data_IF_903397305161
#
_entry.id   IF_903397305161
#
_cell.length_a   1.000
_cell.length_b   1.000
_cell.length_c   1.000
_cell.angle_alpha   90.00
_cell.angle_beta   90.00
_cell.angle_gamma   90.00
#
_symmetry.space_group_name_H-M   'P 1'
#
loop_
_entity.id
_entity.type
_entity.pdbx_description
1 polymer ?
#
# COMPACT_ATOMS: atom_id res chain seq x y z
N UNK A 1 -24.56 -3.91 10.60
CA UNK A 1 -23.29 -5.20 11.31
C UNK A 1 -22.47 -4.59 11.97
N UNK A 2 -22.67 -4.97 12.99
CA UNK A 2 -21.12 -4.22 13.75
C UNK A 2 -20.20 -5.36 13.56
N UNK A 3 -18.83 -4.86 12.82
CA UNK A 3 -17.85 -5.39 12.91
C UNK A 3 -17.61 -5.79 14.11
N UNK A 4 -16.72 -6.72 14.73
CA UNK A 4 -16.57 -7.33 15.67
C UNK A 4 -14.87 -6.87 15.35
N UNK A 5 -14.03 -6.12 16.24
CA UNK A 5 -12.91 -5.61 16.14
C UNK A 5 -11.49 -6.93 15.81
N UNK A 6 -11.64 -6.71 14.67
CA UNK A 6 -10.27 -7.14 13.92
C UNK A 6 -9.27 -7.38 15.03
N UNK A 7 -9.64 -8.33 16.14
CA UNK A 7 -8.24 -8.80 17.23
C UNK A 7 -7.01 -10.02 15.99
N UNK A 8 -6.17 -9.81 15.75
CA UNK A 8 -4.88 -11.08 15.20
C UNK A 8 -4.43 -11.39 16.49
N UNK A 9 -4.72 -12.65 16.47
CA UNK A 9 -4.32 -13.78 17.23
C UNK A 9 -3.60 -14.60 16.94
N UNK A 10 -2.47 -15.05 17.77
CA UNK A 10 -1.19 -16.11 17.23
C UNK A 10 -1.75 -17.40 16.70
N UNK A 11 -0.89 -17.44 15.56
CA UNK A 11 -1.15 -18.42 14.48
C UNK A 11 -2.44 -18.10 13.60
N UNK A 12 -3.32 -16.89 13.38
CA UNK A 12 -3.74 -16.12 12.57
C UNK A 12 -3.13 -16.21 11.07
N UNK A 13 -3.80 -16.44 9.95
CA UNK A 13 -3.24 -16.17 8.54
C UNK A 13 -4.14 -14.91 7.84
N UNK A 14 -2.99 -14.24 7.41
CA UNK A 14 -2.71 -13.35 7.12
C UNK A 14 -2.84 -13.03 5.26
N UNK A 15 -3.50 -12.91 4.42
CA UNK A 15 -3.55 -12.44 3.10
C UNK A 15 -3.28 -11.36 2.57
N UNK A 16 -2.67 -10.61 1.51
CA UNK A 16 -3.07 -9.36 0.94
C UNK A 16 -3.61 -10.16 -0.61
N UNK A 17 -4.34 -9.53 -0.84
CA UNK A 17 -5.76 -9.61 -2.51
C UNK A 17 -5.62 -8.19 -3.56
N UNK A 18 -5.51 -8.66 -4.08
CA UNK A 18 -6.19 -7.79 -5.13
C UNK A 18 -7.69 -7.94 -4.97
N UNK A 19 -8.35 -6.22 -4.71
CA UNK A 19 -9.64 -5.94 -4.79
C UNK A 19 -10.63 -6.29 -5.97
N UNK A 20 -11.61 -7.44 -5.97
CA UNK A 20 -12.09 -7.41 -7.15
C UNK A 20 -13.28 -6.43 -7.26
N UNK A 21 -14.01 -5.95 -8.56
CA UNK A 21 -14.47 -4.86 -8.57
C UNK A 21 -15.53 -5.12 -7.91
N UNK A 22 -16.17 -6.31 -7.57
CA UNK A 22 -17.57 -6.38 -6.79
C UNK A 22 -17.38 -6.49 -5.46
N UNK A 23 -15.87 -6.43 -5.04
CA UNK A 23 -15.92 -6.22 -3.39
C UNK A 23 -15.44 -4.51 -3.02
N UNK A 24 -14.88 -3.77 -4.16
CA UNK A 24 -14.56 -2.66 -4.01
C UNK A 24 -15.32 -1.83 -2.67
N UNK A 25 -16.44 -2.40 -2.11
CA UNK A 25 -17.28 -1.90 -1.21
C UNK A 25 -16.12 -1.94 0.00
N UNK A 26 -15.46 -3.43 0.26
CA UNK A 26 -14.73 -3.39 1.26
C UNK A 26 -13.86 -3.03 1.65
N UNK A 27 -12.80 -2.78 0.86
CA UNK A 27 -11.84 -1.46 1.24
C UNK A 27 -12.40 -0.01 1.61
N UNK A 28 -13.95 0.25 0.90
CA UNK A 28 -13.92 1.78 0.77
C UNK A 28 -14.69 1.64 2.31
N UNK A 29 -15.68 0.86 2.87
CA UNK A 29 -15.99 0.91 3.74
C UNK A 29 -15.20 0.65 5.49
N UNK A 30 -13.71 0.22 4.97
CA UNK A 30 -12.69 0.29 5.86
C UNK A 30 -12.37 1.38 6.09
N UNK A 31 -12.31 2.35 5.21
CA UNK A 31 -11.87 3.63 4.86
C UNK A 31 -12.90 4.84 5.87
N UNK A 32 -14.15 4.64 4.96
CA UNK A 32 -14.60 5.31 5.93
C UNK A 32 -14.88 5.01 7.22
N UNK A 33 -14.77 4.06 7.86
CA UNK A 33 -14.97 3.56 9.55
C UNK A 33 -14.02 3.94 10.37
N UNK A 34 -12.76 4.37 9.54
CA UNK A 34 -11.11 4.08 10.38
C UNK A 34 -10.66 5.58 9.72
N UNK A 35 -11.16 5.99 8.81
CA UNK A 35 -10.39 7.64 8.69
C UNK A 35 -11.15 8.55 9.62
N UNK A 36 -9.47 8.73 10.62
CA UNK A 36 -9.18 9.69 11.25
C UNK A 36 -9.02 11.39 11.29
N UNK A 37 -9.40 11.79 9.96
CA UNK A 37 -8.63 12.85 8.98
C UNK A 37 -7.37 12.81 8.76
N UNK A 38 -6.65 11.56 8.20
CA UNK A 38 -5.66 11.39 7.81
C UNK A 38 -5.33 11.28 6.44
N UNK A 39 -6.47 10.56 5.79
CA UNK A 39 -6.71 10.61 4.89
C UNK A 39 -8.20 11.12 3.83
N UNK A 40 -7.36 11.42 2.30
CA UNK A 40 -8.48 12.27 1.89
C UNK A 40 -9.63 11.42 1.69
N UNK A 41 -11.07 12.37 1.39
CA UNK A 41 -11.75 11.24 1.54
C UNK A 41 -12.29 11.25 -0.07
N UNK A 42 -12.22 9.92 -0.66
CA UNK A 42 -12.92 9.48 -2.05
C UNK A 42 -13.95 9.21 -1.90
N UNK A 43 -14.77 9.49 -3.48
CA UNK A 43 -16.14 8.85 -3.78
C UNK A 43 -15.60 7.15 -3.95
N UNK A 44 -16.77 6.33 -3.58
CA UNK A 44 -16.73 4.91 -3.92
C UNK A 44 -16.47 4.60 -5.39
N UNK A 45 -16.61 5.28 -6.01
CA UNK A 45 -16.90 5.24 -7.61
C UNK A 45 -14.80 4.65 -8.07
N UNK A 46 -14.04 5.72 -7.54
CA UNK A 46 -12.53 5.75 -7.32
C UNK A 46 -11.91 3.92 -7.02
N UNK A 47 -12.60 3.76 -6.09
CA UNK A 47 -12.34 2.31 -5.67
C UNK A 47 -12.75 1.39 -6.42
N UNK A 48 -13.93 1.53 -6.94
CA UNK A 48 -14.61 0.52 -7.86
C UNK A 48 -13.73 0.79 -8.94
N UNK A 49 -13.20 1.71 -9.52
CA UNK A 49 -12.46 2.07 -10.98
C UNK A 49 -10.86 1.26 -10.56
N UNK A 50 -10.52 1.24 -9.12
CA UNK A 50 -9.12 0.60 -9.01
C UNK A 50 -9.09 -0.50 -9.09
N UNK A 51 -10.31 -1.18 -8.44
CA UNK A 51 -10.90 -2.63 -8.69
C UNK A 51 -10.36 -3.12 -9.61
N UNK A 52 -11.13 -2.16 -10.54
CA UNK A 52 -11.61 -3.23 -11.91
C UNK A 52 -10.06 -3.09 -13.15
N UNK A 53 -9.60 -1.94 -12.33
CA UNK A 53 -7.81 -1.68 -13.12
C UNK A 53 -6.70 -2.65 -12.43
N UNK A 54 -7.68 -3.43 -11.41
CA UNK A 54 -6.28 -4.56 -10.69
C UNK A 54 -5.18 -3.48 -9.83
N UNK A 55 -5.64 -2.22 -9.49
CA UNK A 55 -4.91 -1.31 -8.55
C UNK A 55 -5.68 -0.98 -6.84
N UNK A 56 -6.25 -1.82 -6.35
CA UNK A 56 -7.46 -1.72 -5.18
C UNK A 56 -6.56 -3.19 -4.52
N UNK A 57 -5.75 -2.87 -3.73
CA UNK A 57 -5.45 -3.64 -2.49
C UNK A 57 -6.04 -4.22 -1.46
N UNK A 58 -6.29 -5.04 -0.64
CA UNK A 58 -6.97 -5.08 1.13
C UNK A 58 -6.22 -6.33 2.08
N UNK A 59 -5.56 -6.66 2.71
CA UNK A 59 -5.30 -7.53 3.59
C UNK A 59 -6.59 -7.92 4.21
N UNK A 60 -6.68 -9.39 4.39
CA UNK A 60 -7.80 -10.10 5.27
C UNK A 60 -7.37 -10.96 6.27
N UNK A 61 -7.24 -11.66 7.14
CA UNK A 61 -7.20 -12.21 8.20
C UNK A 61 -8.35 -13.44 7.36
N UNK A 62 -7.92 -14.23 7.19
CA UNK A 62 -8.25 -15.84 6.93
C UNK A 62 -9.35 -16.37 7.84
N UNK A 63 -8.78 -15.97 9.12
CA UNK A 63 -10.39 -16.57 10.09
C UNK A 63 -11.29 -16.36 9.93
N UNK A 64 -10.89 -15.03 9.67
CA UNK A 64 -11.91 -14.54 10.29
C UNK A 64 -12.76 -13.69 9.17
N UNK A 65 -12.14 -13.59 8.55
CA UNK A 65 -12.75 -12.55 6.82
C UNK A 65 -12.70 -11.23 7.37
N UNK A 66 -11.94 -10.53 8.27
CA UNK A 66 -12.20 -9.72 8.69
C UNK A 66 -10.95 -8.92 8.02
N UNK A 67 -11.29 -7.52 7.45
CA UNK A 67 -10.05 -6.91 6.83
C UNK A 67 -8.87 -5.83 7.49
N UNK A 68 -8.13 -5.98 7.39
CA UNK A 68 -6.99 -5.72 8.55
C UNK A 68 -6.15 -4.47 7.97
N UNK A 69 -6.26 -4.29 6.59
CA UNK A 69 -5.31 -3.29 5.82
C UNK A 69 -5.78 -2.92 4.49
N UNK A 70 -6.22 -1.96 3.47
CA UNK A 70 -6.00 -1.19 2.40
C UNK A 70 -4.98 -0.38 1.81
N UNK A 71 -5.10 -0.31 0.53
CA UNK A 71 -3.89 0.36 -0.10
C UNK A 71 -4.28 0.37 -1.93
N UNK A 72 -4.03 1.53 -2.29
CA UNK A 72 -4.73 1.87 -3.90
C UNK A 72 -3.13 2.36 -4.84
N UNK A 73 -3.37 1.71 -6.18
CA UNK A 73 -2.51 2.59 -6.86
C UNK A 73 -3.34 3.15 -8.16
N UNK A 74 -3.43 4.52 -7.76
CA UNK A 74 -4.34 4.62 -8.61
C UNK A 74 -3.71 5.55 -9.70
N UNK A 75 -4.14 5.43 -10.80
CA UNK A 75 -3.86 6.73 -11.79
C UNK A 75 -4.46 7.96 -11.32
N UNK A 76 -3.00 8.64 -11.83
CA UNK A 76 -3.98 10.20 -11.56
C UNK A 76 -5.04 10.85 -12.47
N UNK A 77 -5.94 10.55 -11.68
CA UNK A 77 -7.11 11.63 -12.89
C UNK A 77 -7.03 12.97 -12.85
N UNK A 78 -6.94 13.98 -13.04
CA UNK A 78 -6.82 15.24 -12.72
C UNK A 78 -5.96 16.32 -13.42
N UNK A 79 -6.69 17.25 -14.09
CA UNK A 79 -5.86 18.50 -15.12
C UNK A 79 -4.87 18.78 -15.09
N UNK A 80 -3.80 17.92 -13.96
CA UNK A 80 -2.37 19.03 -13.55
C UNK A 80 -1.36 17.64 -13.67
N UNK A 81 -1.88 16.22 -13.74
CA UNK A 81 -1.44 15.26 -13.54
C UNK A 81 -0.33 14.49 -14.91
N UNK A 82 0.93 14.83 -15.27
CA UNK A 82 0.74 13.55 -16.51
C UNK A 82 -0.05 12.39 -16.51
N UNK A 83 -0.55 11.93 -17.96
CA UNK A 83 -0.87 10.53 -17.67
C UNK A 83 -0.19 9.45 -17.36
N UNK A 84 1.52 9.85 -17.44
CA UNK A 84 2.18 9.10 -17.00
C UNK A 84 2.37 8.90 -15.37
N UNK A 85 1.77 9.40 -15.20
CA UNK A 85 2.14 9.54 -13.21
C UNK A 85 0.55 8.21 -12.23
N UNK A 86 1.27 7.70 -11.45
CA UNK A 86 0.11 7.29 -10.64
C UNK A 86 0.20 7.89 -9.31
N UNK A 87 -0.54 7.60 -8.45
CA UNK A 87 -0.74 8.02 -7.33
C UNK A 87 -0.83 7.12 -6.07
N UNK A 88 0.31 6.53 -5.48
CA UNK A 88 0.12 5.46 -4.55
C UNK A 88 -0.52 6.27 -2.69
N UNK A 89 -1.55 5.36 -2.44
CA UNK A 89 -2.42 5.94 -1.67
C UNK A 89 -3.24 5.30 -0.80
N UNK A 90 -4.42 5.41 0.37
CA UNK A 90 -5.16 4.88 0.90
C UNK A 90 -4.59 3.95 2.01
N UNK A 91 -3.10 4.06 2.00
CA UNK A 91 -2.64 3.24 3.11
C UNK A 91 -3.09 3.18 4.41
N UNK A 92 -3.86 2.34 4.92
CA UNK A 92 -4.32 1.95 6.11
C UNK A 92 -4.41 0.76 6.42
N UNK A 93 -3.86 0.93 8.11
CA UNK A 93 -4.12 -0.87 8.74
C UNK A 93 -5.15 -0.38 10.07
N UNK A 94 -5.63 -1.14 10.14
CA UNK A 94 -6.68 -1.47 11.50
C UNK A 94 -5.78 -1.64 12.77
N UNK A 95 -6.29 -0.59 13.63
CA UNK A 95 -5.50 -0.43 15.09
C UNK A 95 -4.90 -1.58 15.45
N UNK A 96 -5.80 -2.41 15.45
CA UNK A 96 -5.43 -3.90 16.39
C UNK A 96 -4.20 -4.55 15.26
N UNK A 97 -3.72 -4.30 13.88
CA UNK A 97 -3.27 -5.24 13.49
C UNK A 97 -2.10 -4.02 12.62
N UNK A 98 -1.59 -3.22 13.48
CA UNK A 98 -0.56 -1.83 13.57
C UNK A 98 0.64 -3.00 14.40
N UNK A 99 2.08 -2.17 14.24
CA UNK A 99 3.16 -3.22 14.97
C UNK A 99 3.51 -4.44 14.09
N UNK A 100 2.60 -5.29 13.58
CA UNK A 100 2.96 -6.10 12.51
C UNK A 100 3.53 -6.20 11.31
N UNK A 101 4.04 -4.98 11.09
CA UNK A 101 4.59 -4.23 9.64
C UNK A 101 3.62 -4.89 8.33
N UNK A 102 2.45 -4.71 8.85
CA UNK A 102 1.50 -4.96 7.56
C UNK A 102 1.60 -4.11 6.33
N UNK A 103 1.56 -2.91 7.03
CA UNK A 103 1.76 -1.41 6.35
C UNK A 103 2.96 -1.31 4.91
N UNK A 104 4.46 -1.69 5.53
CA UNK A 104 5.39 -1.69 4.83
C UNK A 104 5.19 -3.03 3.90
N UNK A 105 4.88 -4.13 4.18
CA UNK A 105 4.79 -5.44 3.54
C UNK A 105 3.64 -5.01 2.26
N UNK A 106 2.37 -4.31 2.89
CA UNK A 106 1.60 -4.42 1.63
C UNK A 106 1.79 -3.55 0.81
N UNK A 107 2.91 -2.29 0.92
CA UNK A 107 3.28 -1.45 -0.09
C UNK A 107 4.27 -2.06 -0.58
N UNK A 108 5.37 -2.64 0.26
CA UNK A 108 6.34 -3.36 -1.45
C UNK A 108 5.48 -4.38 -1.90
N UNK A 109 4.38 -5.71 -1.63
CA UNK A 109 4.22 -5.82 -2.45
C UNK A 109 3.32 -5.11 -3.37
N UNK A 110 2.12 -4.22 -3.03
CA UNK A 110 1.47 -3.23 -4.12
C UNK A 110 3.06 -2.61 -5.36
N UNK A 111 4.10 -2.39 -4.77
CA UNK A 111 4.64 -1.35 -5.96
C UNK A 111 5.51 -2.63 -7.09
N UNK A 112 5.86 -3.70 -6.37
CA UNK A 112 6.89 -4.75 -7.50
C UNK A 112 5.53 -4.98 -7.95
N UNK A 113 4.26 -5.57 -7.90
CA UNK A 113 3.25 -5.78 -8.49
C UNK A 113 2.48 -4.29 -9.46
N UNK A 114 2.66 -3.07 -9.30
CA UNK A 114 2.61 -2.23 -9.76
C UNK A 114 3.36 -2.25 -10.95
N UNK A 115 4.98 -1.72 -10.83
CA UNK A 115 5.32 -1.57 -11.55
C UNK A 115 6.06 -2.86 -12.48
N UNK A 116 5.79 -4.53 -12.23
CA UNK A 116 5.50 -5.48 -13.13
C UNK A 116 4.47 -5.19 -14.35
N UNK A 117 3.03 -4.74 -13.61
CA UNK A 117 2.00 -4.47 -14.18
C UNK A 117 2.11 -3.59 -15.59
N UNK A 118 2.81 -2.44 -14.90
CA UNK A 118 3.00 -1.00 -15.77
C UNK A 118 4.49 -0.90 -16.87
N UNK A 119 5.02 -2.02 -16.54
CA UNK A 119 6.39 -2.08 -17.03
C UNK A 119 6.08 -2.68 -18.91
N UNK A 120 4.91 -3.41 -18.85
CA UNK A 120 5.17 -3.65 -19.95
C UNK A 120 3.94 -2.27 -21.01
N UNK A 121 3.23 -1.58 -20.74
CA UNK A 121 2.55 -0.96 -21.27
C UNK A 121 2.77 0.74 -21.06
N UNK A 122 3.67 1.13 -19.94
CA UNK A 122 4.15 2.58 -19.49
C UNK A 122 5.87 2.39 -18.43
N UNK A 123 6.74 2.08 -19.02
CA UNK A 123 8.02 1.60 -19.25
C UNK A 123 8.57 2.90 -17.85
N UNK A 124 7.50 4.04 -18.48
CA UNK A 124 8.41 6.07 -17.21
C UNK A 124 7.09 6.06 -16.78
N UNK A 125 5.94 5.09 -16.49
CA UNK A 125 5.54 6.01 -15.17
C UNK A 125 6.00 5.70 -13.65
N UNK A 126 5.56 6.88 -13.19
CA UNK A 126 6.10 7.47 -12.18
C UNK A 126 4.72 7.38 -10.98
N UNK A 127 5.42 6.49 -9.89
CA UNK A 127 4.60 6.64 -8.90
C UNK A 127 4.83 7.37 -7.79
N UNK A 128 3.90 8.42 -6.72
CA UNK A 128 4.00 9.29 -6.36
C UNK A 128 3.17 9.07 -5.44
N UNK A 129 3.31 9.46 -3.91
CA UNK A 129 3.05 9.23 -2.74
C UNK A 129 2.82 10.85 -1.84
N UNK A 130 1.87 10.89 -1.47
CA UNK A 130 1.46 12.34 -0.54
C UNK A 130 1.14 12.05 1.07
N UNK A 131 1.95 12.37 2.29
CA UNK A 131 1.56 12.10 3.14
C UNK A 131 1.40 13.43 4.20
N UNK A 132 0.02 13.97 4.62
CA UNK A 132 -0.29 14.64 5.50
C UNK A 132 1.15 15.11 6.38
N UNK A 133 1.32 15.99 6.55
CA UNK A 133 2.57 16.64 7.52
C UNK A 133 2.39 16.40 9.17
N UNK A 134 3.09 15.78 9.54
CA UNK A 134 3.26 15.16 11.03
C UNK A 134 2.43 13.79 10.38
N UNK A 135 2.24 13.18 9.91
CA UNK A 135 1.65 11.49 10.33
C UNK A 135 2.93 10.99 9.70
N UNK A 136 3.27 10.40 10.66
CA UNK A 136 4.34 9.63 10.25
C UNK A 136 4.04 7.92 10.13
N UNK A 137 3.03 7.51 10.68
CA UNK A 137 2.39 6.60 10.29
C UNK A 137 3.15 5.40 8.56
N UNK A 138 2.51 6.45 7.86
CA UNK A 138 2.60 5.85 6.51
C UNK A 138 4.32 6.33 5.62
N UNK A 139 4.76 7.52 6.23
CA UNK A 139 6.09 7.32 6.33
C UNK A 139 7.33 6.70 6.16
N UNK A 140 6.91 5.72 7.21
CA UNK A 140 8.16 4.50 7.31
C UNK A 140 7.61 3.32 6.04
N UNK A 141 6.74 2.75 6.09
CA UNK A 141 6.29 2.17 4.88
C UNK A 141 6.84 2.81 3.45
N UNK A 142 6.64 3.82 3.02
CA UNK A 142 7.08 4.55 1.83
C UNK A 142 8.79 4.20 2.01
N UNK A 143 9.33 4.79 2.65
CA UNK A 143 10.72 4.90 2.44
C UNK A 143 11.66 3.45 2.91
N UNK A 144 10.92 2.09 2.78
CA UNK A 144 10.65 0.75 3.31
C UNK A 144 10.75 0.33 1.99
N UNK A 145 9.76 0.63 0.86
CA UNK A 145 9.27 0.48 -0.32
C UNK A 145 10.30 1.21 -1.39
N UNK A 146 11.12 2.15 -0.98
CA UNK A 146 12.02 2.59 -1.92
C UNK A 146 11.58 3.87 -2.30
N UNK A 147 10.84 4.86 -1.56
CA UNK A 147 10.54 6.09 -1.58
C UNK A 147 11.44 6.92 -0.99
N UNK A 148 11.27 8.27 -2.29
CA UNK A 148 12.08 9.08 -1.43
C UNK A 148 11.54 10.59 -1.37
N UNK A 149 12.05 11.44 -0.39
CA UNK A 149 11.37 12.74 -0.64
C UNK A 149 11.14 13.64 -1.75
N UNK A 150 10.33 13.85 -2.18
CA UNK A 150 10.56 15.10 -3.35
C UNK A 150 9.62 16.64 -2.85
N UNK A 151 9.58 16.94 -1.81
CA UNK A 151 9.83 18.33 -1.33
C UNK A 151 7.93 18.55 -0.81
N UNK A 152 7.51 19.38 -0.95
CA UNK A 152 5.84 19.39 -0.01
C UNK A 152 5.54 20.42 -1.33
N UNK A 153 3.99 19.90 -1.51
CA UNK A 153 2.87 20.05 -2.07
C UNK A 153 1.88 20.87 -0.68
N UNK A 154 1.17 21.79 -1.74
CA UNK A 154 0.20 22.55 -0.98
C UNK A 154 -0.90 22.27 -1.74
N UNK A 155 -2.48 21.61 -1.41
CA UNK A 155 -3.49 21.08 -2.19
C UNK A 155 -4.63 22.41 -1.59
N UNK A 156 -5.15 22.95 -2.53
CA UNK A 156 -6.48 23.92 -2.39
C UNK A 156 -7.82 23.28 -2.39
N UNK A 157 -8.67 23.38 -1.84
CA UNK A 157 -9.64 23.04 -1.71
C UNK A 157 -10.40 23.15 -2.69
N UNK A 158 -11.01 21.67 -4.03
CA UNK A 158 -11.17 21.82 -4.93
C UNK A 158 -10.03 21.63 -6.44
N UNK A 159 -8.66 21.23 -5.79
CA UNK A 159 -8.05 21.46 -7.09
C UNK A 159 -7.61 19.76 -7.06
N UNK A 160 -8.58 18.69 -5.92
CA UNK A 160 -8.60 17.69 -6.28
C UNK A 160 -9.71 17.25 -6.13
N UNK A 161 -10.38 15.25 -6.74
CA UNK A 161 -11.43 14.91 -6.77
C UNK A 161 -11.71 14.40 -5.37
N UNK A 162 -11.19 14.77 -4.15
CA UNK A 162 -11.26 14.19 -2.98
C UNK A 162 -11.89 15.39 -1.65
N UNK A 163 -12.61 15.35 -0.69
CA UNK A 163 -12.68 15.95 0.23
C UNK A 163 -11.61 16.02 1.56
N UNK A 164 -11.34 17.50 1.19
CA UNK A 164 -10.07 17.83 2.52
C UNK A 164 -10.49 18.47 3.18
N UNK A 165 -11.51 19.03 3.43
CA UNK A 165 -12.18 19.77 4.58
C UNK A 165 -12.44 19.22 5.98
N UNK A 166 -12.26 18.20 6.10
CA UNK A 166 -11.78 17.39 7.69
C UNK A 166 -10.21 17.24 7.82
N UNK A 167 -9.50 17.49 6.97
CA UNK A 167 -8.12 18.19 7.23
C UNK A 167 -7.93 19.61 6.87
N UNK A 168 -8.64 20.32 7.12
CA UNK A 168 -8.23 21.69 6.85
C UNK A 168 -8.47 22.36 8.85
N UNK A 169 -7.38 22.65 9.02
CA UNK A 169 -8.27 23.77 10.56
C UNK A 169 -8.56 24.97 10.10
N UNK A 170 -9.57 25.22 11.17
CA UNK A 170 -10.15 26.56 11.01
C UNK A 170 -9.15 28.09 10.76
N UNK A 171 -9.52 28.37 9.83
CA UNK A 171 -9.30 29.36 8.94
C UNK A 171 -8.40 29.00 7.83
N UNK A 172 -8.21 27.84 7.23
CA UNK A 172 -6.90 27.13 6.57
C UNK A 172 -7.55 27.09 5.35
N UNK A 173 -7.48 27.44 3.89
CA UNK A 173 -7.57 27.19 2.55
C UNK A 173 -6.96 25.83 1.88
N UNK A 174 -6.20 25.83 2.65
CA UNK A 174 -5.09 24.60 2.06
C UNK A 174 -4.21 23.29 2.91
N UNK A 175 -4.21 22.55 2.41
CA UNK A 175 -3.72 21.01 3.19
C UNK A 175 -1.91 21.41 2.66
N UNK A 176 -1.36 21.02 3.66
CA UNK A 176 0.17 21.00 3.23
C UNK A 176 0.85 18.74 3.74
N UNK A 177 1.15 18.65 2.76
CA UNK A 177 1.35 17.51 2.14
C UNK A 177 3.24 17.06 1.99
N UNK A 178 3.68 16.24 2.54
CA UNK A 178 4.91 15.31 1.77
C UNK A 178 4.74 15.09 0.70
N UNK A 179 5.33 15.23 -0.23
CA UNK A 179 5.44 14.74 -1.53
C UNK A 179 6.71 13.51 -1.44
N UNK A 180 6.51 12.31 -2.33
CA UNK A 180 7.36 11.53 -2.00
C UNK A 180 7.32 10.68 -3.35
N UNK A 181 8.45 10.66 -4.36
CA UNK A 181 8.59 9.46 -6.08
C UNK A 181 9.31 8.77 -5.56
N UNK A 182 9.04 7.27 -6.16
CA UNK A 182 9.19 5.67 -5.93
C UNK A 182 10.54 6.01 -6.76
N UNK A 183 11.66 5.16 -6.32
CA UNK A 183 12.76 5.17 -7.44
C UNK A 183 12.76 3.72 -7.87
N UNK A 184 12.49 3.41 -8.88
CA UNK A 184 12.59 2.46 -9.91
C UNK A 184 13.44 1.29 -9.48
N UNK A 185 14.89 1.74 -9.78
CA UNK A 185 16.39 1.01 -9.46
C UNK A 185 16.01 0.46 -7.93
N UNK A 186 15.08 0.85 -6.85
CA UNK A 186 14.54 0.10 -5.83
C UNK A 186 13.79 -1.35 -5.87
N UNK A 187 13.73 -1.55 -7.13
CA UNK A 187 12.83 -2.55 -7.18
C UNK A 187 13.06 -3.68 -7.04
N UNK A 188 14.12 -3.93 -7.52
CA UNK A 188 15.89 -4.89 -7.54
C UNK A 188 15.76 -5.75 -5.95
N UNK A 189 15.55 -4.75 -5.07
CA UNK A 189 15.72 -5.12 -3.53
C UNK A 189 14.72 -5.08 -3.37
N UNK A 190 13.18 -4.96 -3.31
CA UNK A 190 11.81 -4.91 -3.35
C UNK A 190 11.81 -6.40 -3.44
N UNK A 191 12.01 -6.43 -4.97
CA UNK A 191 12.09 -7.87 -5.22
C UNK A 191 12.61 -9.22 -4.04
N UNK A 192 13.84 -9.29 -3.75
CA UNK A 192 14.68 -9.86 -3.03
C UNK A 192 13.84 -10.01 -1.40
N UNK A 193 13.71 -8.58 -1.12
CA UNK A 193 13.30 -8.21 0.02
C UNK A 193 11.64 -9.29 0.19
N UNK A 194 10.83 -9.59 -0.59
CA UNK A 194 9.76 -10.17 -0.76
C UNK A 194 9.75 -12.00 -0.98
N UNK A 195 10.84 -12.05 -1.52
CA UNK A 195 11.09 -13.49 -1.61
C UNK A 195 11.89 -13.86 -0.32
N UNK A 196 13.01 -12.85 0.17
CA UNK A 196 13.40 -13.38 1.09
C UNK A 196 12.41 -13.85 2.24
N UNK A 197 11.27 -12.91 2.41
CA UNK A 197 10.11 -13.22 3.28
C UNK A 197 9.47 -14.25 3.08
N UNK A 198 9.15 -14.73 1.85
CA UNK A 198 8.17 -15.75 1.49
C UNK A 198 8.95 -16.83 1.30
N UNK A 199 10.48 -16.93 1.19
CA UNK A 199 11.21 -18.38 1.19
C UNK A 199 11.82 -18.71 2.46
N UNK A 200 12.29 -17.46 2.84
CA UNK A 200 13.47 -18.27 4.15
C UNK A 200 12.44 -18.07 5.19
N UNK A 201 11.55 -16.65 5.53
CA UNK A 201 10.90 -16.96 6.76
C UNK A 201 9.69 -17.29 6.72
N UNK A 202 9.02 -18.24 5.75
CA UNK A 202 7.92 -18.53 5.21
C UNK A 202 6.34 -17.53 5.58
N UNK A 203 6.56 -16.19 5.04
CA UNK A 203 5.84 -15.44 5.38
C UNK A 203 6.04 -15.06 6.83
N UNK A 204 6.19 -15.31 7.68
CA UNK A 204 5.69 -15.51 9.41
C UNK A 204 6.23 -14.26 10.19
N UNK A 205 5.65 -13.56 10.59
CA UNK A 205 5.87 -12.15 11.38
C UNK A 205 5.69 -12.36 12.81
N UNK A 206 6.21 -12.03 13.63
CA UNK A 206 6.13 -11.69 15.37
C UNK A 206 6.38 -10.65 15.17
N UNK A 207 5.50 -9.82 15.93
CA UNK A 207 5.04 -9.25 17.39
C UNK A 207 5.38 -9.52 18.84
N UNK A 208 6.34 -9.45 19.28
CA UNK A 208 6.54 -9.27 20.89
C UNK A 208 5.66 -8.30 21.29
N UNK A 209 5.14 -8.08 22.33
CA UNK A 209 4.67 -7.33 23.42
C UNK A 209 4.81 -7.65 24.74
N UNK A 210 4.30 -7.25 25.80
CA UNK A 210 4.49 -7.06 27.12
C UNK A 210 3.39 -8.53 27.42
N UNK A 211 2.94 -9.16 26.70
CA UNK A 211 1.93 -9.87 26.63
C UNK A 211 2.24 -11.11 26.40
N UNK A 212 3.31 -11.05 25.01
CA UNK A 212 3.64 -12.24 25.23
C UNK A 212 4.19 -12.57 23.46
N UNK A 213 4.53 -13.51 22.53
CA UNK A 213 5.04 -13.37 21.18
C UNK A 213 3.69 -13.60 20.40
N UNK A 214 3.45 -13.12 19.64
CA UNK A 214 1.91 -13.05 18.31
C UNK A 214 2.95 -13.39 17.17
N UNK A 215 2.57 -14.54 16.56
CA UNK A 215 2.71 -14.64 15.71
C UNK A 215 1.94 -15.11 14.59
N UNK A 216 1.75 -14.16 13.14
CA UNK A 216 0.88 -14.66 12.16
C UNK A 216 1.70 -14.77 10.66
N UNK A 217 1.24 -15.42 9.60
CA UNK A 217 2.00 -15.54 8.69
C UNK A 217 1.12 -15.05 7.26
N UNK A 218 1.82 -14.11 6.77
CA UNK A 218 1.53 -13.55 5.59
C UNK A 218 1.35 -13.88 4.08
N UNK A 219 0.50 -14.18 3.90
CA UNK A 219 0.44 -14.94 2.04
C UNK A 219 0.03 -13.63 0.76
N UNK A 220 0.86 -13.59 -0.26
CA UNK A 220 0.47 -12.06 -1.23
C UNK A 220 0.46 -13.02 -2.45
N UNK A 221 1.10 -14.61 -2.53
CA UNK A 221 0.74 -15.57 -3.47
C UNK A 221 -0.30 -15.42 -4.48
N UNK A 222 -1.43 -15.01 -4.31
CA UNK A 222 -2.40 -14.45 -5.15
C UNK A 222 -1.95 -13.17 -6.22
N UNK A 223 -1.32 -12.08 -5.35
CA UNK A 223 -0.66 -10.98 -6.09
C UNK A 223 0.54 -10.51 -7.09
N UNK A 224 1.64 -11.38 -6.25
CA UNK A 224 2.66 -11.94 -7.21
C UNK A 224 2.77 -13.29 -6.37
N UNK A 225 3.03 -14.14 -7.84
CA UNK A 225 3.04 -15.86 -7.78
C UNK A 225 4.85 -16.35 -7.35
N UNK A 226 4.84 -17.24 -6.58
CA UNK A 226 6.28 -17.34 -6.10
C UNK A 226 7.09 -17.42 -7.39
N UNK A 227 6.78 -18.36 -8.09
CA UNK A 227 7.18 -18.84 -9.58
C UNK A 227 7.87 -17.07 -9.89
N UNK A 228 7.02 -16.12 -10.15
CA UNK A 228 7.71 -14.85 -10.45
C UNK A 228 8.72 -14.14 -9.54
N UNK A 229 8.96 -14.10 -8.22
CA UNK A 229 9.34 -13.86 -7.35
C UNK A 229 10.89 -15.12 -7.97
N UNK A 230 11.08 -15.91 -8.16
CA UNK A 230 12.43 -16.89 -7.94
C UNK A 230 12.57 -16.93 -9.35
N UNK A 231 12.01 -16.44 -10.68
CA UNK A 231 12.58 -15.97 -11.93
C UNK A 231 13.35 -14.57 -11.57
N UNK A 232 12.59 -13.41 -10.67
CA UNK A 232 13.22 -12.03 -10.93
C UNK A 232 14.59 -12.12 -10.27
N UNK A 233 14.31 -12.73 -8.75
CA UNK A 233 15.51 -13.31 -8.34
C UNK A 233 16.97 -13.98 -8.91
N UNK A 234 16.80 -14.85 -9.73
CA UNK A 234 17.73 -15.32 -10.65
C UNK A 234 18.39 -14.52 -11.74
N UNK A 235 17.52 -13.63 -12.31
CA UNK A 235 17.73 -12.35 -13.36
C UNK A 235 18.72 -11.17 -12.49
N UNK A 236 18.45 -11.18 -11.00
CA UNK A 236 19.02 -10.23 -10.57
C UNK A 236 20.83 -10.73 -10.03
N UNK A 237 20.46 -12.23 -10.19
CA UNK A 237 22.05 -12.83 -10.13
C UNK A 237 22.68 -12.51 -11.09
N UNK A 238 21.98 -12.95 -11.82
CA UNK A 238 22.52 -13.03 -13.56
C UNK A 238 23.66 -11.69 -13.42
N UNK A 239 22.65 -10.87 -13.36
CA UNK A 239 23.18 -9.39 -13.73
C UNK A 239 24.55 -8.91 -12.66
N UNK A 240 24.25 -9.12 -11.29
CA UNK A 240 25.39 -9.08 -10.36
C UNK A 240 26.97 -9.82 -10.92
N UNK A 241 26.62 -10.94 -11.65
CA UNK A 241 27.62 -11.56 -11.90
C UNK A 241 28.91 -11.32 -13.25
N UNK A 242 27.51 -10.69 -14.15
CA UNK A 242 27.74 -10.10 -15.30
C UNK A 242 28.62 -8.68 -15.24
N UNK A 243 29.08 -8.18 -14.34
CA UNK A 243 29.36 -7.18 -13.71
C UNK A 243 30.99 -7.10 -13.11
N UNK A 244 31.51 -8.31 -13.19
CA UNK A 244 33.10 -8.41 -12.84
C UNK A 244 33.88 -8.24 -14.11
#
# INVERSE_FOLDING_TARGET
MVQRPAMIRDQDRVEIRLTRETEYRLPFTFIEALNEGTLFDRPAHIFRDAARQHRLFHVVNRTTENILGTGVVQLASGGHKSPTQAEVGGLMVHPAARGFGIASLLMKVMMVYAVKESGRDAPDEQYLAHVVDGNGGPLHALLEAGFRPAGHVDIHRGDIDAVIDHMLKDGESEVRLQAFVFDRQAVGQLVLSLWTFARQHCGLITRSDGAGDTRVTVDFSHVIPPAHLDAQVEVLKLNQAGSV
#
